data_IF_305245212558
#
_entry.id   IF_305245212558
#
_cell.length_a   1.000
_cell.length_b   1.000
_cell.length_c   1.000
_cell.angle_alpha   90.00
_cell.angle_beta   90.00
_cell.angle_gamma   90.00
#
_symmetry.space_group_name_H-M   'P 1'
#
loop_
_entity.id
_entity.type
_entity.pdbx_description
1 polymer ?
#
# COMPACT_ATOMS: atom_id res chain seq x y z
N UNK A 1 7.89 1.36 18.65
CA UNK A 1 7.57 1.21 20.21
C UNK A 1 7.56 2.90 20.80
N UNK A 2 6.96 2.73 22.04
CA UNK A 2 6.42 3.92 22.97
C UNK A 2 7.82 4.35 23.50
N UNK A 3 8.80 3.81 24.02
CA UNK A 3 10.53 3.97 23.67
C UNK A 3 10.85 4.47 23.23
N UNK A 4 10.93 4.18 21.87
CA UNK A 4 11.44 4.51 21.33
C UNK A 4 11.19 6.11 20.72
N UNK A 5 9.65 6.44 20.43
CA UNK A 5 9.03 7.26 20.49
C UNK A 5 9.51 8.51 21.85
N UNK A 6 9.39 8.08 22.56
CA UNK A 6 10.05 9.23 23.84
C UNK A 6 11.53 9.41 23.52
N UNK A 7 12.66 8.70 23.45
CA UNK A 7 14.06 9.30 23.12
C UNK A 7 14.04 9.72 21.89
N UNK A 8 13.05 9.39 20.75
CA UNK A 8 13.34 9.94 20.05
C UNK A 8 12.91 12.06 20.12
N UNK A 9 11.11 11.91 20.70
CA UNK A 9 10.91 12.96 21.56
C UNK A 9 11.78 14.02 22.08
N UNK A 10 12.63 12.83 23.02
CA UNK A 10 13.56 13.94 23.96
C UNK A 10 15.13 14.60 23.59
N UNK A 11 14.83 13.90 22.10
CA UNK A 11 16.40 14.51 21.30
C UNK A 11 15.83 15.85 20.60
N UNK A 12 14.86 15.87 20.10
CA UNK A 12 13.85 17.21 19.24
C UNK A 12 14.14 17.88 20.51
N UNK A 13 13.54 17.93 21.79
CA UNK A 13 13.67 18.61 22.32
C UNK A 13 14.62 19.51 23.10
N UNK A 14 15.68 18.20 23.54
CA UNK A 14 17.04 18.82 23.68
C UNK A 14 17.69 19.48 22.38
N UNK A 15 17.75 19.14 21.57
CA UNK A 15 18.02 19.85 20.10
C UNK A 15 17.57 21.29 19.88
N UNK A 16 16.34 21.65 20.73
CA UNK A 16 15.19 23.10 20.32
C UNK A 16 14.99 23.05 18.82
N UNK A 17 14.63 21.92 18.05
CA UNK A 17 13.47 22.18 17.06
C UNK A 17 12.42 21.89 17.75
N UNK A 18 11.73 21.24 18.89
CA UNK A 18 10.80 21.67 19.60
C UNK A 18 10.98 22.56 20.69
N UNK A 19 9.58 23.07 21.14
CA UNK A 19 9.85 23.88 22.59
C UNK A 19 8.88 23.03 23.15
N UNK A 20 8.64 23.59 24.62
CA UNK A 20 8.02 23.42 25.84
C UNK A 20 6.32 23.09 25.44
N UNK A 21 6.16 23.84 24.69
CA UNK A 21 4.60 24.45 24.07
C UNK A 21 4.30 23.31 23.12
N UNK A 22 5.08 22.24 23.30
CA UNK A 22 4.50 21.61 22.19
C UNK A 22 4.42 22.03 19.97
N UNK A 23 5.54 23.23 19.90
CA UNK A 23 5.25 23.76 19.28
C UNK A 23 7.05 23.68 18.39
N UNK A 24 7.03 24.13 17.21
CA UNK A 24 8.18 23.52 16.49
C UNK A 24 9.16 25.21 17.02
N UNK A 25 10.26 25.24 17.02
CA UNK A 25 11.29 26.39 17.33
C UNK A 25 11.05 27.35 16.34
N UNK A 26 11.03 28.85 16.47
CA UNK A 26 11.37 29.46 15.43
C UNK A 26 12.35 29.60 14.35
N UNK A 27 13.50 29.03 14.68
CA UNK A 27 14.36 28.91 14.21
C UNK A 27 14.13 27.31 13.21
N UNK A 28 13.82 26.77 13.87
CA UNK A 28 13.62 25.39 13.15
C UNK A 28 12.53 25.91 11.74
N UNK A 29 11.42 26.58 12.36
CA UNK A 29 10.46 27.25 10.79
C UNK A 29 10.80 27.96 9.56
N UNK A 30 12.05 28.42 9.97
CA UNK A 30 12.60 29.51 9.08
C UNK A 30 13.47 28.54 8.11
N UNK A 31 13.96 27.24 8.42
CA UNK A 31 14.51 26.43 7.79
C UNK A 31 13.82 25.49 6.22
N UNK A 32 14.99 25.95 5.35
CA UNK A 32 14.55 25.13 4.38
C UNK A 32 14.29 23.34 4.32
N UNK A 33 13.46 22.86 3.29
CA UNK A 33 13.10 21.80 3.64
C UNK A 33 14.65 20.41 3.80
N UNK A 34 15.53 21.02 3.29
CA UNK A 34 16.92 20.29 3.07
C UNK A 34 17.47 20.70 4.59
N UNK A 35 17.72 21.58 4.74
CA UNK A 35 18.41 22.26 6.22
C UNK A 35 17.17 21.51 7.45
N UNK A 36 16.18 21.69 7.83
CA UNK A 36 14.99 20.87 8.51
C UNK A 36 15.45 19.29 8.84
N UNK A 37 16.03 18.49 7.85
CA UNK A 37 16.44 17.31 7.61
C UNK A 37 17.37 16.76 8.13
N UNK A 38 18.06 17.98 7.94
CA UNK A 38 19.61 17.76 8.57
C UNK A 38 20.01 17.93 10.25
N UNK A 39 19.28 19.28 10.61
CA UNK A 39 18.91 19.53 11.61
C UNK A 39 18.05 18.12 12.66
N UNK A 40 17.29 17.53 11.58
CA UNK A 40 16.85 16.59 12.56
C UNK A 40 17.80 14.97 12.65
N UNK A 41 18.64 15.12 11.38
CA UNK A 41 19.50 14.16 11.60
C UNK A 41 20.78 14.36 12.62
N UNK A 42 21.06 15.62 12.98
CA UNK A 42 22.10 16.02 13.88
C UNK A 42 21.62 15.28 15.33
N UNK A 43 20.58 16.06 15.72
CA UNK A 43 19.70 15.69 17.14
C UNK A 43 19.95 14.18 17.12
N UNK A 44 19.29 13.80 16.28
CA UNK A 44 18.97 12.56 16.75
C UNK A 44 20.49 10.77 16.75
N UNK A 45 19.88 10.09 17.42
CA UNK A 45 21.25 9.25 17.58
C UNK A 45 21.39 8.03 16.32
N UNK A 46 22.37 7.43 16.09
CA UNK A 46 22.65 7.22 14.90
C UNK A 46 21.80 6.27 14.54
N UNK A 47 21.12 5.28 15.34
CA UNK A 47 20.26 4.01 15.04
C UNK A 47 18.93 5.01 14.75
N UNK A 48 18.13 6.06 15.35
CA UNK A 48 17.31 6.95 14.78
C UNK A 48 17.42 7.96 13.80
N UNK A 49 18.43 8.08 12.84
CA UNK A 49 18.70 8.50 11.44
C UNK A 49 18.09 8.32 10.52
N UNK A 50 17.77 7.02 10.40
CA UNK A 50 16.96 5.88 9.07
C UNK A 50 15.55 6.66 9.20
N UNK A 51 14.88 7.44 10.12
CA UNK A 51 13.38 8.04 10.72
C UNK A 51 13.76 9.11 10.01
N UNK A 52 14.62 10.33 9.90
CA UNK A 52 14.61 11.44 10.12
C UNK A 52 13.27 12.11 9.14
N UNK A 53 13.55 11.63 7.96
CA UNK A 53 12.91 11.77 6.79
C UNK A 53 10.91 11.75 7.25
N UNK A 54 10.91 10.47 7.62
CA UNK A 54 9.65 9.95 8.69
C UNK A 54 9.27 11.28 9.50
N UNK A 55 10.18 11.27 10.16
CA UNK A 55 10.20 12.27 11.81
C UNK A 55 9.80 13.84 11.02
N UNK A 56 10.38 14.16 9.93
CA UNK A 56 10.23 15.38 9.31
C UNK A 56 8.86 15.82 8.96
N UNK A 57 8.54 14.91 8.04
CA UNK A 57 6.91 14.69 7.49
C UNK A 57 6.21 14.96 8.79
N UNK A 58 5.73 14.04 9.69
CA UNK A 58 5.07 14.02 10.97
C UNK A 58 5.44 15.37 11.29
N UNK A 59 6.37 15.98 11.89
CA UNK A 59 6.67 17.60 12.27
C UNK A 59 5.81 18.47 11.39
N UNK A 60 5.95 18.08 10.40
CA UNK A 60 5.46 19.07 9.02
C UNK A 60 3.81 18.37 9.09
N UNK A 61 3.40 17.61 9.11
CA UNK A 61 1.77 17.52 9.57
C UNK A 61 0.96 17.67 11.01
N UNK A 62 1.89 17.81 11.91
CA UNK A 62 1.37 17.66 13.45
C UNK A 62 1.64 19.51 13.68
N UNK A 63 2.86 19.69 13.55
CA UNK A 63 3.04 21.53 13.62
C UNK A 63 2.88 22.40 13.04
N UNK A 64 2.83 22.39 11.85
CA UNK A 64 2.88 23.40 10.66
C UNK A 64 1.32 23.60 10.89
N UNK A 65 0.33 23.80 11.58
CA UNK A 65 -1.19 24.07 11.56
C UNK A 65 -0.83 25.30 11.11
N UNK A 66 -0.30 26.10 10.52
CA UNK A 66 -0.43 27.37 9.88
C UNK A 66 0.40 27.25 8.46
N UNK A 67 0.83 26.22 8.06
CA UNK A 67 1.11 26.16 6.73
C UNK A 67 0.06 24.99 6.41
N UNK A 68 -0.87 24.15 7.15
CA UNK A 68 -2.53 23.52 6.36
C UNK A 68 -2.74 24.53 5.31
N UNK A 69 -2.54 24.89 4.03
CA UNK A 69 -3.26 25.20 3.12
C UNK A 69 -4.63 25.66 3.59
N UNK A 70 -5.02 27.23 4.26
CA UNK A 70 -6.59 27.13 4.13
C UNK A 70 -7.13 27.00 3.04
N UNK A 71 -7.58 25.68 2.47
CA UNK A 71 -8.20 25.19 1.36
C UNK A 71 -8.80 26.62 1.01
N UNK A 72 -8.83 27.18 0.28
CA UNK A 72 -9.55 28.40 -0.12
C UNK A 72 -11.20 27.73 -0.65
N UNK A 73 -11.92 28.20 0.23
CA UNK A 73 -13.28 27.26 -0.40
C UNK A 73 -13.56 27.25 -1.78
N UNK A 74 -13.13 28.21 -2.49
CA UNK A 74 -12.96 28.69 -3.86
C UNK A 74 -12.86 27.80 -5.17
N UNK A 75 -11.43 26.76 -4.14
CA UNK A 75 -10.89 25.96 -4.91
C UNK A 75 -11.73 24.55 -5.18
N UNK A 76 -12.65 24.23 -3.89
CA UNK A 76 -13.26 23.21 -4.17
C UNK A 76 -13.98 23.44 -6.02
N UNK A 77 -13.90 21.98 -6.22
CA UNK A 77 -14.65 21.70 -7.64
C UNK A 77 -15.74 20.13 -7.28
N UNK A 78 -16.53 20.14 -8.20
CA UNK A 78 -17.22 19.35 -8.02
C UNK A 78 -17.05 18.80 -10.44
N UNK A 79 -16.67 17.82 -10.25
CA UNK A 79 -16.72 17.15 -11.41
C UNK A 79 -18.10 16.83 -11.86
N UNK A 80 -18.31 17.44 -13.12
CA UNK A 80 -19.53 17.60 -13.87
C UNK A 80 -19.28 16.38 -14.94
N UNK A 81 -20.86 15.32 -15.11
CA UNK A 81 -20.55 14.81 -15.99
C UNK A 81 -20.70 15.01 -17.42
N UNK A 82 -20.13 14.70 -18.65
CA UNK A 82 -20.12 15.22 -19.88
C UNK A 82 -21.31 14.12 -20.64
N UNK A 83 -22.68 14.98 -20.87
CA UNK A 83 -23.73 13.70 -21.03
C UNK A 83 -23.51 13.28 -22.54
N UNK A 84 -22.56 13.61 -23.58
CA UNK A 84 -22.31 13.58 -24.56
C UNK A 84 -21.81 12.51 -24.71
N UNK A 85 -21.35 12.44 -23.88
CA UNK A 85 -20.13 11.28 -23.77
C UNK A 85 -20.47 10.06 -23.14
N UNK A 86 -20.93 10.47 -21.89
CA UNK A 86 -22.16 8.78 -21.14
C UNK A 86 -23.01 8.77 -22.01
N UNK A 87 -23.90 9.61 -22.89
CA UNK A 87 -24.77 8.99 -24.46
C UNK A 87 -24.21 8.37 -25.45
N UNK A 88 -22.64 8.41 -25.49
CA UNK A 88 -22.09 7.74 -27.13
C UNK A 88 -22.18 6.15 -26.76
N UNK A 89 -21.72 6.06 -28.06
CA UNK A 89 -21.76 4.23 -28.29
C UNK A 89 -20.45 4.03 -27.69
N UNK A 90 -19.32 4.87 -27.53
CA UNK A 90 -18.05 4.02 -27.06
C UNK A 90 -17.89 3.81 -25.92
N UNK A 91 -18.69 4.48 -24.85
CA UNK A 91 -19.00 4.74 -23.55
C UNK A 91 -19.58 3.35 -23.66
N UNK A 92 -20.91 3.35 -24.09
CA UNK A 92 -22.03 2.54 -23.74
C UNK A 92 -20.81 0.97 -24.00
N UNK A 93 -20.56 0.84 -25.51
CA UNK A 93 -20.14 -0.47 -25.52
C UNK A 93 -19.09 -0.78 -24.40
N UNK A 94 -17.63 0.09 -24.07
CA UNK A 94 -17.22 0.27 -23.44
C UNK A 94 -17.73 -0.47 -21.93
N UNK A 95 -18.39 0.13 -21.35
CA UNK A 95 -19.46 -0.08 -20.05
C UNK A 95 -19.81 -1.80 -20.25
N UNK A 96 -20.58 -1.91 -21.33
CA UNK A 96 -21.41 -3.04 -21.30
C UNK A 96 -20.33 -4.29 -21.36
N UNK A 97 -18.81 -4.11 -21.42
CA UNK A 97 -18.31 -5.01 -21.81
C UNK A 97 -17.39 -4.95 -20.34
N UNK A 98 -17.55 -4.21 -19.27
CA UNK A 98 -16.85 -4.98 -18.15
C UNK A 98 -18.19 -3.86 -16.71
N UNK A 99 -19.08 -4.02 -17.03
CA UNK A 99 -20.39 -3.37 -16.38
C UNK A 99 -20.88 -5.13 -15.29
N UNK A 100 -20.36 -6.70 -15.76
CA UNK A 100 -20.99 -7.59 -15.52
C UNK A 100 -20.24 -7.97 -13.78
N UNK A 101 -21.54 -8.13 -13.13
CA UNK A 101 -20.86 -8.69 -11.48
C UNK A 101 -20.51 -10.12 -11.99
N UNK A 102 -19.70 -10.64 -10.81
CA UNK A 102 -18.96 -11.73 -10.81
C UNK A 102 -18.64 -12.46 -9.24
N UNK A 103 -18.71 -13.56 -9.31
CA UNK A 103 -18.38 -14.40 -8.19
C UNK A 103 -17.09 -15.37 -8.28
N UNK A 104 -16.29 -15.55 -7.57
CA UNK A 104 -15.26 -16.51 -7.53
C UNK A 104 -15.18 -17.67 -6.36
N UNK A 105 -14.63 -19.03 -6.94
CA UNK A 105 -14.69 -19.71 -6.15
C UNK A 105 -12.77 -20.58 -6.26
N UNK A 106 -12.35 -20.85 -5.68
CA UNK A 106 -11.06 -21.12 -4.80
C UNK A 106 -11.17 -22.61 -4.54
N UNK A 107 -10.51 -23.63 -5.56
CA UNK A 107 -9.84 -24.87 -5.14
C UNK A 107 -8.51 -24.68 -4.36
N UNK A 108 -8.93 -25.00 -2.80
CA UNK A 108 -7.54 -24.80 -2.31
C UNK A 108 -6.95 -26.68 -2.11
N UNK A 109 -5.02 -25.89 -2.53
CA UNK A 109 -4.11 -26.80 -1.61
C UNK A 109 -3.87 -26.66 -1.14
N UNK A 110 -3.97 -27.48 0.28
CA UNK A 110 -3.27 -27.21 1.72
C UNK A 110 -1.68 -27.85 1.08
N UNK A 111 -1.88 -28.87 0.66
CA UNK A 111 -0.19 -29.46 0.19
C UNK A 111 0.79 -28.26 -0.80
N UNK A 112 0.15 -28.09 -1.37
CA UNK A 112 1.17 -27.36 -2.01
C UNK A 112 1.43 -25.95 -1.06
N UNK A 113 0.46 -25.37 -0.66
CA UNK A 113 0.58 -24.39 0.60
C UNK A 113 1.74 -24.48 1.64
N UNK A 114 1.86 -25.93 2.43
CA UNK A 114 2.71 -26.60 2.92
C UNK A 114 4.10 -26.34 2.65
N UNK A 115 4.30 -27.27 1.58
CA UNK A 115 5.38 -27.76 0.74
C UNK A 115 5.93 -26.44 0.46
N UNK A 116 5.26 -24.92 -0.57
CA UNK A 116 6.10 -23.78 -0.93
C UNK A 116 6.12 -22.98 0.74
N UNK A 117 5.23 -23.00 1.90
CA UNK A 117 6.00 -22.41 2.64
C UNK A 117 6.85 -22.55 3.50
N UNK A 118 7.46 -24.05 3.59
CA UNK A 118 8.52 -24.65 4.34
C UNK A 118 9.84 -24.59 3.18
N UNK A 119 9.69 -24.32 2.21
CA UNK A 119 10.70 -23.69 1.05
C UNK A 119 11.24 -22.03 0.95
N UNK A 120 10.04 -21.40 1.40
CA UNK A 120 10.33 -19.69 1.42
C UNK A 120 10.83 -19.55 2.66
N UNK A 121 10.76 -20.29 4.25
CA UNK A 121 10.67 -20.01 5.09
C UNK A 121 12.29 -20.97 5.11
N UNK A 122 12.64 -21.93 4.81
CA UNK A 122 14.10 -21.81 5.01
C UNK A 122 14.90 -21.20 4.31
N UNK A 123 14.70 -20.93 3.34
CA UNK A 123 15.09 -19.75 2.29
C UNK A 123 15.60 -18.33 2.14
N UNK A 124 14.38 -17.79 3.31
CA UNK A 124 14.14 -16.28 3.33
C UNK A 124 13.95 -16.11 4.73
N UNK A 125 13.90 -16.73 6.02
CA UNK A 125 13.48 -16.34 7.68
C UNK A 125 14.84 -15.13 7.86
N UNK A 126 14.32 -14.40 7.92
CA UNK A 126 15.65 -13.63 8.58
C UNK A 126 14.64 -12.96 10.17
N UNK A 127 15.19 -13.49 11.25
CA UNK A 127 14.62 -12.94 12.53
C UNK A 127 15.83 -11.92 13.57
N UNK A 128 14.60 -10.64 13.61
CA UNK A 128 15.78 -9.71 14.45
C UNK A 128 16.40 -9.95 15.76
N UNK A 129 17.14 -10.30 15.86
CA UNK A 129 17.49 -10.37 17.72
C UNK A 129 17.63 -9.07 18.42
N UNK A 130 17.15 -9.66 20.19
CA UNK A 130 16.79 -8.89 20.71
C UNK A 130 17.82 -8.06 21.42
N UNK A 131 17.85 -7.28 21.46
CA UNK A 131 18.61 -6.27 21.74
C UNK A 131 18.05 -5.25 23.24
N UNK A 132 19.00 -5.81 24.25
CA UNK A 132 19.03 -4.67 25.15
C UNK A 132 19.59 -3.51 25.36
N UNK A 133 19.23 -2.39 25.55
CA UNK A 133 19.97 -0.93 25.76
C UNK A 133 20.12 -1.09 27.48
N UNK A 134 21.46 -1.08 28.06
CA UNK A 134 21.61 -1.00 29.10
C UNK A 134 21.94 1.15 29.52
N UNK A 135 21.02 1.38 30.59
CA UNK A 135 21.89 2.79 30.93
C UNK A 135 21.70 2.64 32.32
N UNK A 136 23.00 3.04 32.33
CA UNK A 136 23.71 3.49 33.71
C UNK A 136 23.74 4.84 33.76
N UNK A 137 23.51 5.02 35.68
CA UNK A 137 23.28 6.71 35.58
C UNK A 137 23.24 6.47 37.50
N UNK A 138 23.66 7.66 37.89
CA UNK A 138 23.06 7.90 39.21
C UNK A 138 21.78 8.50 39.64
N UNK A 139 21.14 8.54 40.03
CA UNK A 139 20.33 9.23 40.91
C UNK A 139 20.71 10.05 42.16
N UNK A 140 20.50 11.40 42.01
CA UNK A 140 20.73 12.47 42.89
C UNK A 140 19.89 13.44 43.57
N UNK A 141 19.66 13.22 44.45
CA UNK A 141 18.35 13.96 45.52
C UNK A 141 18.84 15.30 45.21
N UNK A 142 17.82 16.47 45.10
CA UNK A 142 17.85 17.63 44.95
C UNK A 142 16.75 18.16 45.91
N UNK A 143 16.67 19.50 46.17
CA UNK A 143 16.07 20.27 46.97
C UNK A 143 14.46 20.16 46.16
N UNK A 144 14.20 19.92 44.80
CA UNK A 144 13.39 19.79 44.18
C UNK A 144 12.83 18.86 43.54
N UNK A 145 13.42 17.58 43.83
CA UNK A 145 13.28 16.09 43.88
C UNK A 145 14.43 15.44 43.75
N UNK A 146 14.56 14.33 42.70
CA UNK A 146 15.64 13.48 42.27
C UNK A 146 15.48 13.31 40.88
N UNK A 147 16.97 13.72 41.04
CA UNK A 147 17.02 13.56 39.26
C UNK A 147 18.14 12.23 38.90
N UNK A 148 18.10 11.94 37.62
CA UNK A 148 18.27 10.46 36.96
C UNK A 148 19.46 10.96 36.17
N UNK A 149 21.25 11.20 36.37
CA UNK A 149 21.96 11.31 35.27
C UNK A 149 22.37 10.13 34.53
N UNK A 150 22.49 10.43 33.36
CA UNK A 150 23.05 9.55 32.83
C UNK A 150 24.52 8.98 32.54
N UNK A 151 24.78 7.93 33.23
CA UNK A 151 26.33 8.07 33.14
C UNK A 151 26.86 6.75 31.75
N UNK A 152 26.15 6.16 31.68
CA UNK A 152 26.76 5.23 30.46
C UNK A 152 25.74 4.78 29.40
N UNK A 153 26.07 4.18 28.06
CA UNK A 153 24.78 3.82 28.02
C UNK A 153 25.67 2.59 27.17
N UNK A 154 25.12 1.42 26.74
CA UNK A 154 25.72 -0.21 26.26
C UNK A 154 24.41 -0.74 25.84
N UNK A 155 24.72 -1.25 24.46
CA UNK A 155 23.61 -2.39 23.68
C UNK A 155 24.44 -3.97 23.78
N UNK A 156 23.46 -4.61 24.20
CA UNK A 156 23.80 -6.13 24.26
C UNK A 156 23.10 -6.68 23.82
N UNK A 157 23.24 -7.54 23.05
CA UNK A 157 22.43 -8.65 22.57
C UNK A 157 22.35 -9.43 23.85
N UNK A 158 20.27 -9.53 23.58
CA UNK A 158 19.91 -10.88 25.14
C UNK A 158 18.97 -12.19 24.01
N UNK A 159 20.24 -13.24 24.84
CA UNK A 159 19.36 -14.27 24.61
C UNK A 159 18.03 -15.07 25.43
N UNK A 160 16.80 -14.39 25.12
CA UNK A 160 15.91 -15.12 26.04
C UNK A 160 16.13 -16.44 26.29
N UNK A 161 16.09 -16.52 27.22
CA UNK A 161 15.86 -18.38 28.04
C UNK A 161 14.96 -18.59 27.49
N UNK A 162 14.42 -19.68 26.72
CA UNK A 162 13.46 -20.18 26.04
C UNK A 162 12.34 -20.89 26.90
N UNK A 163 13.21 -21.11 28.07
CA UNK A 163 12.34 -21.97 29.20
C UNK A 163 11.38 -20.79 29.86
N UNK A 164 11.18 -19.38 29.35
CA UNK A 164 10.15 -18.85 30.83
C UNK A 164 9.12 -18.31 30.13
N UNK A 165 8.67 -18.70 28.21
CA UNK A 165 7.67 -18.24 28.08
C UNK A 165 6.99 -19.57 27.07
N UNK A 166 5.63 -20.25 27.75
CA UNK A 166 5.56 -21.77 27.01
C UNK A 166 4.99 -20.43 25.50
N UNK A 167 4.98 -20.19 24.89
CA UNK A 167 4.16 -20.16 23.18
C UNK A 167 3.79 -21.11 22.95
N UNK A 168 2.32 -21.25 22.65
CA UNK A 168 1.63 -22.04 21.74
C UNK A 168 1.74 -21.83 20.71
N UNK A 169 3.28 -22.16 20.15
CA UNK A 169 3.87 -21.01 18.61
C UNK A 169 2.46 -21.79 17.23
N UNK A 170 2.15 -23.51 17.77
CA UNK A 170 1.28 -23.43 16.77
C UNK A 170 -0.11 -22.68 16.53
N UNK A 171 -0.80 -22.46 17.55
CA UNK A 171 -1.91 -21.58 18.20
C UNK A 171 -1.73 -20.01 17.52
N UNK A 172 -0.75 -19.18 17.76
CA UNK A 172 -0.45 -18.21 17.53
C UNK A 172 0.13 -18.04 16.27
N UNK A 173 0.70 -18.95 15.38
CA UNK A 173 0.64 -19.30 13.97
C UNK A 173 -0.92 -19.22 13.17
N UNK A 174 -0.92 -20.16 13.94
CA UNK A 174 -2.62 -20.56 13.48
C UNK A 174 -3.58 -19.43 13.37
N UNK A 175 -3.82 -18.97 14.15
CA UNK A 175 -4.55 -17.64 14.40
C UNK A 175 -3.99 -16.74 13.96
N UNK A 176 -2.38 -15.83 13.39
CA UNK A 176 -2.20 -15.46 12.26
C UNK A 176 -2.95 -15.21 11.27
N UNK A 177 -2.53 -16.93 10.53
CA UNK A 177 -3.03 -16.98 9.45
C UNK A 177 -4.12 -17.41 8.86
N UNK A 178 -4.93 -17.92 9.78
CA UNK A 178 -6.36 -18.52 9.31
C UNK A 178 -5.76 -19.80 9.05
N UNK A 179 -4.80 -20.80 9.27
CA UNK A 179 -5.01 -21.81 8.45
C UNK A 179 -5.21 -22.93 10.20
N UNK A 180 -5.60 -23.88 9.42
CA UNK A 180 -6.13 -25.36 10.85
C UNK A 180 -4.55 -25.63 11.56
N UNK A 181 -4.62 -25.72 12.78
CA UNK A 181 -3.47 -26.04 13.49
C UNK A 181 -2.52 -27.36 13.00
N UNK A 182 -3.04 -28.46 12.09
CA UNK A 182 -2.46 -29.47 12.09
C UNK A 182 -1.75 -28.70 10.32
N UNK A 183 -2.08 -28.30 9.21
CA UNK A 183 -1.62 -27.62 8.57
C UNK A 183 -0.30 -27.03 9.15
N UNK A 184 -0.46 -25.92 10.25
CA UNK A 184 0.82 -24.96 10.55
C UNK A 184 2.07 -25.72 11.47
N UNK A 185 1.14 -27.08 11.85
CA UNK A 185 2.44 -28.55 12.51
C UNK A 185 2.75 -29.07 11.17
N UNK A 186 2.61 -29.03 10.57
CA UNK A 186 3.35 -29.50 8.98
C UNK A 186 4.28 -28.28 8.64
N UNK A 187 3.80 -27.65 8.43
CA UNK A 187 4.37 -26.61 7.86
C UNK A 187 5.87 -26.16 9.11
N UNK A 188 5.40 -26.77 10.09
CA UNK A 188 6.61 -25.97 11.20
C UNK A 188 8.05 -27.28 11.50
N UNK A 189 7.31 -28.15 11.70
CA UNK A 189 7.84 -29.42 11.54
C UNK A 189 8.96 -29.96 10.03
N UNK A 190 8.45 -29.08 9.25
CA UNK A 190 9.53 -29.06 7.59
C UNK A 190 10.46 -28.00 7.82
N UNK A 191 10.63 -27.14 8.58
CA UNK A 191 11.47 -26.22 8.99
C UNK A 191 12.66 -26.56 9.34
N UNK A 192 14.31 -26.18 8.68
CA UNK A 192 15.12 -26.62 8.90
C UNK A 192 15.59 -26.36 10.20
N UNK A 193 16.48 -27.06 11.11
CA UNK A 193 16.66 -26.96 12.14
C UNK A 193 17.67 -25.35 12.55
N UNK A 194 18.47 -25.55 11.77
CA UNK A 194 18.91 -24.03 11.79
C UNK A 194 18.02 -22.64 11.40
N UNK A 195 17.48 -23.02 10.90
CA UNK A 195 16.04 -21.94 10.51
C UNK A 195 14.90 -21.57 11.97
N UNK A 196 14.98 -22.71 12.04
CA UNK A 196 13.93 -22.93 13.52
C UNK A 196 15.01 -22.42 14.63
N UNK A 197 16.22 -22.85 14.85
CA UNK A 197 16.58 -22.19 16.23
C UNK A 197 17.25 -20.81 16.31
N UNK A 198 16.57 -19.97 15.28
CA UNK A 198 16.03 -18.10 15.30
C UNK A 198 15.05 -17.95 16.81
N UNK A 199 14.54 -18.97 16.34
CA UNK A 199 12.74 -19.04 17.39
C UNK A 199 13.70 -18.41 18.83
N UNK A 200 14.62 -19.06 19.14
CA UNK A 200 15.06 -18.66 20.27
C UNK A 200 15.59 -17.73 20.74
N UNK A 201 16.23 -16.67 19.44
CA UNK A 201 16.87 -15.36 19.45
C UNK A 201 15.38 -14.51 19.70
N UNK A 202 14.31 -14.55 19.08
CA UNK A 202 12.98 -13.41 18.98
C UNK A 202 12.01 -14.21 18.94
N UNK A 203 11.36 -15.20 19.87
CA UNK A 203 9.89 -15.63 19.19
C UNK A 203 8.72 -14.71 18.78
N UNK A 204 8.69 -13.54 18.95
CA UNK A 204 7.89 -13.01 18.84
C UNK A 204 8.26 -12.93 17.21
N UNK A 205 9.22 -11.89 17.27
CA UNK A 205 9.51 -11.93 15.57
C UNK A 205 9.34 -12.98 14.44
N UNK A 206 10.19 -14.10 15.06
CA UNK A 206 9.87 -15.61 14.48
C UNK A 206 8.36 -15.59 13.93
N UNK A 207 7.63 -15.40 14.75
CA UNK A 207 5.94 -15.83 14.61
C UNK A 207 5.55 -15.07 13.64
N UNK A 208 5.92 -13.76 13.87
CA UNK A 208 5.51 -12.84 12.62
C UNK A 208 6.40 -13.11 11.39
N UNK A 209 7.40 -13.99 11.10
CA UNK A 209 7.83 -13.39 9.85
C UNK A 209 7.53 -14.44 9.47
N UNK A 210 7.56 -15.78 9.88
CA UNK A 210 7.26 -17.18 9.64
C UNK A 210 5.52 -17.04 8.88
N UNK A 211 4.77 -16.25 9.97
CA UNK A 211 3.39 -16.11 9.98
C UNK A 211 3.50 -15.12 8.20
N UNK A 212 3.69 -14.13 8.11
CA UNK A 212 4.35 -13.57 7.22
C UNK A 212 4.52 -14.23 5.45
N UNK A 213 5.21 -14.88 5.98
CA UNK A 213 5.87 -15.86 4.85
C UNK A 213 4.62 -16.57 4.20
N UNK A 214 4.01 -17.42 4.94
CA UNK A 214 2.72 -18.53 5.06
C UNK A 214 1.86 -17.72 4.35
N UNK A 215 1.68 -16.37 4.99
CA UNK A 215 0.29 -15.33 4.32
C UNK A 215 0.48 -15.07 2.91
N UNK A 216 1.67 -14.83 2.71
CA UNK A 216 2.16 -14.35 0.87
C UNK A 216 2.06 -15.57 0.21
N UNK A 217 2.26 -17.00 0.63
CA UNK A 217 2.24 -18.41 -0.02
C UNK A 217 0.63 -18.50 0.13
N UNK A 218 -0.27 -17.99 0.54
CA UNK A 218 -1.73 -18.85 1.17
C UNK A 218 -2.06 -17.80 0.07
N UNK A 219 -1.94 -16.29 0.00
CA UNK A 219 -2.13 -15.39 -1.34
C UNK A 219 -2.05 -15.63 -2.57
N UNK A 220 -1.12 -15.97 -2.88
CA UNK A 220 -0.52 -16.43 -4.26
C UNK A 220 -1.22 -17.90 -4.66
N UNK A 221 -1.36 -19.37 -3.38
CA UNK A 221 -1.85 -20.38 -4.04
C UNK A 221 -3.60 -19.65 -4.30
N UNK A 222 -4.13 -18.98 -3.71
CA UNK A 222 -5.17 -18.75 -4.02
C UNK A 222 -5.54 -18.07 -5.18
N UNK A 223 -4.53 -17.39 -5.68
CA UNK A 223 -4.65 -16.80 -6.72
C UNK A 223 -4.22 -17.85 -8.42
N UNK A 224 -3.96 -18.32 -8.02
CA UNK A 224 -3.32 -19.18 -8.76
C UNK A 224 -4.77 -20.69 -9.52
N UNK A 225 -5.34 -20.35 -8.29
CA UNK A 225 -6.65 -21.50 -8.17
C UNK A 225 -8.20 -20.77 -7.96
N UNK A 226 -8.25 -19.40 -8.01
CA UNK A 226 -9.11 -18.82 -8.06
C UNK A 226 -10.20 -18.67 -9.80
N UNK A 227 -11.19 -19.05 -9.62
CA UNK A 227 -11.81 -19.57 -10.99
C UNK A 227 -13.13 -18.29 -10.96
N UNK A 228 -13.12 -17.21 -11.86
CA UNK A 228 -14.01 -16.36 -11.93
C UNK A 228 -15.63 -16.85 -13.00
N UNK A 229 -16.72 -16.68 -11.99
CA UNK A 229 -17.80 -16.95 -12.84
C UNK A 229 -18.34 -15.75 -12.53
N UNK A 230 -19.56 -15.42 -14.20
CA UNK A 230 -20.20 -15.02 -14.45
C UNK A 230 -21.34 -14.66 -13.42
N UNK A 231 -21.76 -13.65 -13.17
CA UNK A 231 -23.41 -13.19 -12.58
C UNK A 231 -24.10 -12.76 -13.84
N UNK A 232 -25.83 -12.55 -13.74
CA UNK A 232 -26.30 -12.44 -14.50
C UNK A 232 -26.75 -11.09 -14.44
N UNK A 233 -26.12 -10.68 -12.75
CA UNK A 233 -25.99 -8.86 -12.51
C UNK A 233 -24.90 -8.35 -13.15
N UNK A 234 -25.73 -7.33 -13.36
CA UNK A 234 -24.61 -5.67 -13.83
C UNK A 234 -24.61 -4.55 -12.52
N UNK A 235 -23.42 -3.91 -12.78
CA UNK A 235 -23.41 -2.68 -11.92
C UNK A 235 -24.67 -1.79 -13.01
N UNK A 236 -25.35 -1.09 -12.23
CA UNK A 236 -26.29 0.25 -12.39
C UNK A 236 -25.30 1.29 -12.96
N UNK A 237 -25.18 1.49 -14.34
CA UNK A 237 -24.53 3.07 -14.78
C UNK A 237 -24.68 4.22 -13.97
N UNK A 238 -26.00 4.35 -13.99
CA UNK A 238 -26.32 5.88 -13.39
C UNK A 238 -25.59 5.93 -11.70
N UNK A 239 -25.88 5.03 -10.92
CA UNK A 239 -25.39 4.34 -9.55
C UNK A 239 -23.99 4.48 -9.48
N UNK A 240 -23.02 4.68 -10.55
CA UNK A 240 -21.67 4.51 -11.12
C UNK A 240 -21.25 5.95 -11.03
N UNK A 241 -22.17 6.19 -12.28
CA UNK A 241 -21.15 7.84 -12.59
C UNK A 241 -21.81 9.11 -12.32
N UNK A 242 -23.29 8.92 -12.89
CA UNK A 242 -24.74 10.00 -12.67
C UNK A 242 -24.77 10.69 -11.19
N UNK A 243 -24.76 9.66 -10.51
CA UNK A 243 -25.22 9.85 -9.19
C UNK A 243 -23.63 10.02 -8.07
N UNK A 244 -22.26 10.14 -9.03
CA UNK A 244 -21.27 10.35 -8.29
C UNK A 244 -21.28 11.45 -7.70
N UNK A 245 -20.77 11.97 -6.13
CA UNK A 245 -20.77 13.51 -6.26
C UNK A 245 -18.81 13.65 -6.19
N UNK A 246 -18.07 13.47 -7.09
CA UNK A 246 -16.74 13.74 -7.49
C UNK A 246 -16.30 15.01 -6.72
N UNK A 247 -15.67 14.85 -5.76
CA UNK A 247 -14.96 16.42 -5.12
C UNK A 247 -13.88 16.69 -5.40
N UNK A 248 -12.84 17.96 -5.73
CA UNK A 248 -11.46 17.43 -5.31
C UNK A 248 -11.02 19.24 -5.33
N UNK A 249 -9.73 19.14 -5.78
CA UNK A 249 -9.14 21.08 -5.46
C UNK A 249 -8.30 21.33 -6.24
N UNK A 250 -9.11 22.48 -7.69
CA UNK A 250 -8.57 22.43 -8.64
C UNK A 250 -6.96 23.19 -8.60
N UNK A 251 -6.44 22.16 -9.80
CA UNK A 251 -4.65 22.60 -9.48
C UNK A 251 -3.90 21.64 -8.68
N UNK A 252 -4.54 21.22 -7.68
CA UNK A 252 -3.53 20.12 -7.04
C UNK A 252 -4.03 18.70 -7.24
N UNK A 253 -5.18 18.29 -7.09
CA UNK A 253 -5.91 16.91 -7.60
C UNK A 253 -7.21 16.86 -8.35
N UNK A 254 -7.39 18.25 -9.52
CA UNK A 254 -8.31 18.41 -10.06
C UNK A 254 -7.76 19.27 -11.32
N UNK A 255 -7.85 17.99 -12.67
CA UNK A 255 -7.00 18.91 -13.40
C UNK A 255 -8.64 19.51 -14.32
N UNK A 256 -8.28 19.89 -15.86
CA UNK A 256 -9.59 19.62 -16.78
C UNK A 256 -8.77 19.37 -17.85
N UNK A 257 -9.89 18.39 -18.38
CA UNK A 257 -10.00 17.02 -19.22
C UNK A 257 -11.00 17.12 -20.43
N UNK A 258 -10.22 16.60 -21.50
CA UNK A 258 -11.04 16.85 -22.60
C UNK A 258 -11.64 15.81 -23.14
N UNK A 259 -11.18 14.70 -22.88
CA UNK A 259 -11.04 13.09 -23.42
C UNK A 259 -12.10 12.19 -22.09
N UNK A 260 -11.86 12.78 -20.88
CA UNK A 260 -12.95 12.51 -19.84
C UNK A 260 -13.66 12.25 -19.73
N UNK A 261 -14.46 11.35 -19.22
CA UNK A 261 -15.80 10.93 -19.49
C UNK A 261 -17.03 12.02 -18.61
N UNK A 262 -16.13 12.90 -17.35
CA UNK A 262 -16.40 14.11 -16.92
C UNK A 262 -15.58 15.18 -16.94
N UNK A 263 -15.63 16.45 -17.08
CA UNK A 263 -15.59 17.81 -17.52
C UNK A 263 -13.76 18.29 -16.72
N UNK A 264 -13.64 17.16 -16.05
CA UNK A 264 -12.28 17.17 -15.26
C UNK A 264 -12.07 15.84 -14.81
N UNK A 265 -10.93 15.79 -14.28
CA UNK A 265 -9.94 14.79 -13.86
C UNK A 265 -9.84 14.58 -12.31
N UNK A 266 -9.92 14.52 -11.47
CA UNK A 266 -9.35 13.65 -10.11
C UNK A 266 -8.39 12.70 -10.15
N UNK A 267 -7.21 13.04 -9.91
CA UNK A 267 -6.00 11.98 -9.61
C UNK A 267 -5.19 12.47 -7.97
N UNK A 268 -4.94 11.00 -7.86
CA UNK A 268 -4.31 10.58 -6.41
C UNK A 268 -3.10 10.60 -6.37
N UNK A 269 -2.42 10.60 -7.45
CA UNK A 269 -0.79 10.21 -7.41
C UNK A 269 -0.41 11.33 -8.74
N UNK A 270 1.00 12.06 -8.80
CA UNK A 270 1.60 12.33 -10.05
C UNK A 270 1.85 11.16 -11.10
N UNK A 271 1.71 9.71 -10.76
CA UNK A 271 1.86 8.90 -12.17
C UNK A 271 0.24 8.75 -12.43
N UNK A 272 -0.77 8.68 -11.98
CA UNK A 272 -2.09 9.10 -12.71
C UNK A 272 -2.24 10.69 -13.52
N UNK A 273 -1.49 11.64 -12.71
CA UNK A 273 -1.77 12.87 -13.10
C UNK A 273 -0.95 12.89 -14.73
N UNK A 274 0.36 12.72 -14.68
CA UNK A 274 0.64 12.41 -16.41
C UNK A 274 0.15 10.85 -16.97
N UNK A 275 -0.39 10.02 -16.62
CA UNK A 275 -0.91 8.94 -17.36
C UNK A 275 -2.24 9.86 -17.64
N UNK A 276 -3.02 10.76 -17.24
CA UNK A 276 -4.28 11.02 -17.56
C UNK A 276 -4.19 12.31 -18.45
N UNK A 277 -3.07 13.18 -18.23
CA UNK A 277 -2.72 14.10 -19.18
C UNK A 277 -2.22 13.85 -20.64
N UNK A 278 -1.37 12.22 -20.58
CA UNK A 278 -1.18 11.70 -22.12
C UNK A 278 -2.85 11.08 -22.69
N UNK A 279 -3.30 10.71 -22.17
CA UNK A 279 -4.42 10.01 -22.57
C UNK A 279 -5.44 11.14 -23.20
N UNK A 280 -5.23 12.34 -22.46
CA UNK A 280 -6.18 13.74 -23.05
C UNK A 280 -5.37 14.21 -24.30
N UNK A 281 -4.67 13.77 -24.80
CA UNK A 281 -3.71 14.61 -25.91
C UNK A 281 -3.53 13.52 -26.84
N UNK A 282 -3.18 12.16 -26.68
CA UNK A 282 -2.80 11.14 -27.78
C UNK A 282 -3.99 11.11 -28.56
N UNK A 283 -3.79 11.15 -29.90
CA UNK A 283 -4.92 11.22 -30.93
C UNK A 283 -5.63 9.59 -31.04
N UNK A 284 -5.23 8.36 -30.48
CA UNK A 284 -5.65 7.71 -30.65
C UNK A 284 -6.66 7.37 -29.75
N UNK A 285 -6.40 8.20 -28.32
CA UNK A 285 -7.39 7.59 -27.39
C UNK A 285 -8.80 8.26 -27.91
N UNK A 286 -9.63 7.92 -27.99
CA UNK A 286 -11.12 7.88 -27.73
C UNK A 286 -11.99 9.19 -26.85
N UNK A 287 -11.61 8.16 -25.96
CA UNK A 287 -11.88 8.39 -24.29
C UNK A 287 -11.37 7.77 -22.99
N UNK A 288 -11.21 8.30 -22.03
CA UNK A 288 -11.14 7.71 -20.88
C UNK A 288 -11.79 8.25 -19.67
N UNK A 289 -11.66 7.25 -18.05
CA UNK A 289 -12.70 7.34 -17.89
C UNK A 289 -11.86 6.70 -16.02
N UNK A 290 -11.78 7.77 -15.32
CA UNK A 290 -11.33 7.10 -13.12
C UNK A 290 -12.60 6.23 -13.04
N UNK A 291 -12.24 5.00 -12.77
CA UNK A 291 -13.36 4.19 -12.54
C UNK A 291 -13.82 5.02 -11.22
N UNK A 292 -15.03 5.16 -10.44
CA UNK A 292 -15.16 5.65 -9.52
C UNK A 292 -15.45 4.44 -8.23
N UNK A 293 -14.84 4.84 -7.24
CA UNK A 293 -14.54 3.87 -6.22
C UNK A 293 -15.71 2.75 -5.80
N UNK A 294 -17.55 3.29 -6.05
CA UNK A 294 -18.64 2.37 -6.38
C UNK A 294 -17.88 1.38 -7.53
N UNK A 295 -17.12 0.85 -8.10
CA UNK A 295 -17.72 -0.14 -8.89
C UNK A 295 -16.18 -0.70 -7.99
N UNK A 296 -16.01 -1.86 -8.12
CA UNK A 296 -15.11 -2.96 -7.81
C UNK A 296 -15.57 -4.46 -7.98
N UNK A 297 -14.06 -5.35 -7.50
CA UNK A 297 -14.12 -6.61 -8.23
C UNK A 297 -14.22 -6.90 -6.57
N UNK A 298 -14.81 -8.37 -6.61
CA UNK A 298 -14.53 -8.80 -5.27
C UNK A 298 -13.64 -9.66 -5.56
N UNK A 299 -12.43 -10.03 -4.83
CA UNK A 299 -10.86 -10.77 -4.80
C UNK A 299 -10.96 -11.49 -3.53
N UNK A 300 -10.27 -12.48 -3.13
CA UNK A 300 -10.06 -12.89 -1.94
C UNK A 300 -9.51 -12.79 -0.76
N UNK A 301 -8.62 -11.61 -0.94
CA UNK A 301 -8.23 -10.40 -0.33
C UNK A 301 -8.60 -9.15 0.22
N UNK A 302 -9.96 -8.82 -0.73
CA UNK A 302 -10.90 -7.80 -0.36
C UNK A 302 -11.26 -7.36 -1.67
N UNK A 303 -11.90 -6.45 -1.35
CA UNK A 303 -12.82 -5.63 -2.88
C UNK A 303 -11.46 -4.66 -3.35
N UNK A 304 -11.59 -4.53 -5.19
CA UNK A 304 -10.21 -4.10 -5.82
C UNK A 304 -11.30 -3.08 -6.75
N UNK A 305 -10.45 -1.70 -7.07
CA UNK A 305 -10.92 -1.36 -7.55
C UNK A 305 -9.92 -0.33 -8.89
N UNK A 306 -10.12 -1.12 -10.23
CA UNK A 306 -9.01 -0.35 -10.89
C UNK A 306 -9.15 1.15 -11.77
N UNK A 307 -7.99 1.31 -11.72
CA UNK A 307 -8.09 3.45 -12.07
C UNK A 307 -8.69 3.89 -13.09
N UNK A 308 -8.58 3.23 -14.12
CA UNK A 308 -8.73 3.87 -15.56
C UNK A 308 -9.46 2.73 -16.40
N UNK A 309 -10.29 3.16 -17.13
CA UNK A 309 -10.73 2.58 -18.08
C UNK A 309 -10.68 3.26 -19.55
N UNK A 310 -10.35 2.96 -20.83
CA UNK A 310 -9.82 3.71 -21.79
C UNK A 310 -10.33 3.26 -23.45
N UNK A 311 -10.79 3.62 -23.70
CA UNK A 311 -10.92 3.54 -25.42
C UNK A 311 -10.15 4.21 -26.18
N UNK A 312 -9.29 3.23 -26.97
CA UNK A 312 -8.44 3.72 -27.83
C UNK A 312 -9.36 3.10 -29.67
N UNK A 313 -8.54 4.00 -30.18
CA UNK A 313 -9.02 3.94 -31.90
C UNK A 313 -7.77 3.06 -32.72
N UNK A 314 -7.67 1.92 -33.08
CA UNK A 314 -6.69 1.43 -33.49
C UNK A 314 -7.01 1.53 -34.71
N UNK A 315 -5.85 1.61 -36.19
CA UNK A 315 -6.51 1.36 -37.43
C UNK A 315 -7.26 -0.19 -38.52
N UNK A 316 -6.39 -0.84 -37.58
CA UNK A 316 -7.05 -2.01 -38.22
C UNK A 316 -8.10 -2.30 -37.16
N UNK A 317 -8.81 -2.06 -35.98
CA UNK A 317 -9.60 -2.41 -34.67
C UNK A 317 -10.44 -1.04 -34.36
N UNK A 318 -11.96 -1.40 -34.54
CA UNK A 318 -12.50 0.16 -34.84
C UNK A 318 -12.43 0.54 -32.88
N UNK A 319 -12.32 -1.07 -31.72
CA UNK A 319 -12.20 -0.02 -30.81
C UNK A 319 -11.46 -0.93 -30.14
N UNK A 320 -10.08 -0.77 -29.18
CA UNK A 320 -9.62 -1.63 -28.55
C UNK A 320 -10.26 -1.02 -26.71
N UNK A 321 -10.65 -1.66 -25.81
CA UNK A 321 -11.16 -1.26 -24.40
C UNK A 321 -9.83 -2.15 -23.74
N UNK A 322 -9.28 -0.88 -22.90
CA UNK A 322 -8.15 -0.93 -21.79
C UNK A 322 -8.95 -0.67 -20.24
N UNK A 323 -8.51 -1.56 -19.29
CA UNK A 323 -8.33 -1.28 -18.04
C UNK A 323 -7.11 -1.28 -17.32
N UNK A 324 -6.30 0.37 -16.79
CA UNK A 324 -5.40 0.11 -16.47
C UNK A 324 -5.22 0.37 -15.05
N UNK A 325 -4.65 -0.06 -14.39
CA UNK A 325 -3.95 0.45 -12.95
C UNK A 325 -2.79 0.83 -13.11
N UNK A 326 -2.38 2.13 -12.39
CA UNK A 326 -1.51 2.84 -12.49
C UNK A 326 -0.42 3.08 -11.29
N UNK A 327 0.77 2.20 -11.42
CA UNK A 327 1.19 2.34 -10.24
C UNK A 327 2.82 3.13 -10.37
N UNK A 328 3.52 3.76 -9.54
CA UNK A 328 4.97 4.50 -9.63
C UNK A 328 5.78 3.24 -8.44
N UNK A 329 6.86 3.58 -9.40
CA UNK A 329 7.56 3.01 -9.09
C UNK A 329 8.05 3.25 -7.79
N UNK A 330 7.74 2.46 -6.49
CA UNK A 330 7.50 2.45 -5.03
C UNK A 330 9.04 1.10 -4.74
N UNK A 331 9.93 1.55 -4.30
CA UNK A 331 11.05 0.79 -3.96
C UNK A 331 10.82 0.03 -2.69
N UNK A 332 10.02 0.12 -1.26
CA UNK A 332 9.30 0.29 -0.18
C UNK A 332 8.42 -0.08 0.28
N UNK A 333 7.81 -0.76 -0.09
CA UNK A 333 6.79 -1.59 0.22
C UNK A 333 6.98 -3.06 0.68
N UNK A 334 6.68 -3.07 2.02
CA UNK A 334 6.76 -4.55 2.49
C UNK A 334 6.50 -5.68 1.85
N UNK A 335 6.91 -6.69 1.70
CA UNK A 335 7.09 -7.98 0.82
C UNK A 335 5.79 -8.83 0.83
N UNK A 336 5.04 -8.20 2.46
CA UNK A 336 3.40 -8.52 2.03
C UNK A 336 2.37 -7.66 1.81
N UNK A 337 2.75 -6.57 1.49
CA UNK A 337 1.92 -5.25 0.91
C UNK A 337 1.79 -5.75 -0.54
N UNK A 338 3.31 -5.76 -1.60
CA UNK A 338 3.47 -6.70 -2.75
C UNK A 338 2.36 -7.67 -2.99
N UNK A 339 2.53 -9.09 -1.84
CA UNK A 339 1.69 -10.07 -2.16
C UNK A 339 0.39 -9.53 -2.72
N UNK A 340 0.02 -9.06 -1.30
CA UNK A 340 -2.24 -9.12 -1.50
C UNK A 340 -2.01 -8.27 -2.35
N UNK A 341 -1.35 -7.27 -3.19
CA UNK A 341 -1.53 -5.90 -4.09
C UNK A 341 -1.43 -6.97 -5.26
N UNK A 342 0.10 -7.90 -5.66
CA UNK A 342 -0.41 -8.54 -6.51
C UNK A 342 -1.24 -9.44 -6.56
N UNK A 343 -1.68 -10.31 -5.67
CA UNK A 343 -3.20 -11.04 -5.67
C UNK A 343 -4.19 -10.16 -6.19
N UNK A 344 -4.80 -8.83 -6.16
CA UNK A 344 -5.49 -8.10 -6.18
C UNK A 344 -5.69 -8.07 -8.22
N UNK A 345 -4.43 -7.70 -8.44
CA UNK A 345 -4.09 -7.22 -9.57
C UNK A 345 -4.39 -8.42 -10.80
N UNK A 346 -3.69 -10.16 -10.57
CA UNK A 346 -3.93 -11.04 -10.97
C UNK A 346 -5.37 -11.04 -10.75
N UNK A 347 -6.09 -11.67 -9.87
CA UNK A 347 -7.88 -11.55 -9.91
C UNK A 347 -8.39 -10.88 -10.78
N UNK A 348 -7.91 -9.39 -10.63
CA UNK A 348 -8.86 -8.41 -11.90
C UNK A 348 -8.36 -9.05 -13.53
N UNK A 349 -7.07 -9.09 -13.69
CA UNK A 349 -6.87 -9.70 -14.90
C UNK A 349 -7.62 -11.14 -15.24
N UNK A 350 -7.80 -12.19 -14.19
CA UNK A 350 -8.65 -12.97 -14.50
C UNK A 350 -10.38 -12.86 -14.51
N UNK A 351 -10.86 -12.00 -13.98
CA UNK A 351 -12.17 -10.97 -14.22
C UNK A 351 -12.34 -10.73 -14.85
N UNK A 352 -11.95 -9.53 -15.79
CA UNK A 352 -11.84 -8.90 -16.45
C UNK A 352 -11.89 -9.88 -18.11
N UNK A 353 -10.52 -10.90 -18.36
CA UNK A 353 -10.64 -11.71 -19.36
C UNK A 353 -12.48 -12.51 -19.27
N UNK A 354 -12.82 -12.83 -18.39
CA UNK A 354 -14.06 -13.66 -18.23
C UNK A 354 -14.90 -13.06 -18.62
N UNK A 355 -15.14 -11.87 -17.71
CA UNK A 355 -16.86 -10.86 -17.99
C UNK A 355 -16.58 -9.92 -19.16
N UNK A 356 -15.73 -10.24 -20.38
CA UNK A 356 -15.50 -9.77 -21.47
C UNK A 356 -15.27 -10.80 -22.54
N UNK A 357 -15.12 -11.56 -22.33
CA UNK A 357 -14.93 -12.94 -23.31
C UNK A 357 -13.68 -12.76 -23.76
N UNK A 358 -12.48 -12.04 -23.14
CA UNK A 358 -11.34 -11.58 -23.43
C UNK A 358 -11.20 -10.22 -24.80
N UNK A 359 -12.04 -9.35 -24.81
CA UNK A 359 -12.63 -8.55 -25.75
C UNK A 359 -11.73 -7.11 -24.87
N UNK A 360 -11.42 -7.08 -23.77
CA UNK A 360 -11.32 -5.89 -22.76
C UNK A 360 -9.67 -6.70 -21.96
N UNK A 361 -8.61 -5.80 -22.76
CA UNK A 361 -6.96 -6.10 -21.79
C UNK A 361 -7.07 -5.26 -20.75
N UNK A 362 -6.72 -6.22 -19.39
CA UNK A 362 -6.62 -5.81 -18.24
C UNK A 362 -4.95 -5.72 -17.56
N UNK A 363 -4.30 -4.60 -17.50
CA UNK A 363 -2.78 -4.40 -17.37
C UNK A 363 -2.52 -3.12 -16.28
N UNK A 364 -1.22 -3.56 -15.57
CA UNK A 364 -0.65 -2.58 -14.80
C UNK A 364 0.56 -1.91 -15.63
N UNK A 365 0.20 -0.49 -15.44
CA UNK A 365 1.28 0.77 -16.36
C UNK A 365 1.36 1.57 -15.16
N UNK A 366 2.77 2.44 -15.70
CA UNK A 366 3.12 3.71 -15.49
C UNK A 366 2.90 4.55 -15.98
N UNK A 367 2.75 4.42 -17.41
CA UNK A 367 2.52 5.38 -18.52
C UNK A 367 1.92 4.74 -19.93
N UNK A 368 1.47 5.69 -20.64
CA UNK A 368 0.74 5.36 -21.58
C UNK A 368 1.53 4.98 -22.74
N UNK A 369 3.14 4.65 -22.99
CA UNK A 369 3.72 4.15 -23.44
C UNK A 369 3.89 2.65 -23.53
N UNK A 370 3.78 2.73 -22.16
CA UNK A 370 3.89 0.90 -21.64
C UNK A 370 2.54 0.23 -21.96
N UNK A 371 1.22 1.30 -21.41
CA UNK A 371 0.20 0.59 -22.30
C UNK A 371 -0.08 0.23 -23.56
N UNK A 372 0.41 1.28 -24.31
CA UNK A 372 0.51 0.95 -26.22
C UNK A 372 1.75 -0.24 -26.06
N UNK A 373 2.52 -0.19 -25.58
CA UNK A 373 3.61 -1.94 -25.66
C UNK A 373 3.16 -3.39 -25.51
N UNK A 374 2.06 -2.78 -24.05
CA UNK A 374 1.65 -4.02 -23.66
C UNK A 374 0.17 -4.20 -24.65
N UNK A 375 -0.12 -3.64 -25.15
CA UNK A 375 -1.24 -3.26 -26.02
C UNK A 375 -0.64 -4.59 -27.33
N UNK A 376 0.59 -3.60 -28.05
CA UNK A 376 0.81 -4.57 -28.55
C UNK A 376 1.67 -5.90 -28.80
N UNK A 377 1.78 -6.34 -27.75
CA UNK A 377 2.48 -7.54 -27.30
C UNK A 377 0.96 -8.62 -27.30
N UNK A 378 -0.57 -7.56 -27.29
CA UNK A 378 -1.69 -8.84 -26.72
C UNK A 378 -2.67 -8.99 -28.37
N UNK A 379 -2.11 -8.09 -29.78
CA UNK A 379 -2.42 -7.90 -31.22
C UNK A 379 -1.41 -9.01 -31.67
#
# INVERSE_FOLDING_TARGET
DNMQAAEIWASLKSGKLIEKNKQTSVTYQKLSATEKLEAIQEVLDEEFQVFALPIQNLINSVYNLKDLPIENENKRTTLKLNREKYASKEFKNLWSKINRKSYYTVDFDDQEIIEKSIQLINKNLTVKTLKARITEGSMQATDTGTIFTVDGKRTTDIYSPVNTVKYDLIGEVSQKVGLLRKTVAYILSGIHPEQFAKYQSNPENFIVQISNIINAVKAQNIISHIVYNKLDEVWDEDAIFANSDIQGIMGQNVFDAKKHLYDKVRVDSEVEKRFASDLDVEQNVEMYVKLPGGFYINTPVGKYNPDWAVVLNEPDHKHVYFIAETKGVSENIELNLKGVENAKIEAARQHFKIISNSEVTYEVVDSYDKMMDKLSSHI
#
